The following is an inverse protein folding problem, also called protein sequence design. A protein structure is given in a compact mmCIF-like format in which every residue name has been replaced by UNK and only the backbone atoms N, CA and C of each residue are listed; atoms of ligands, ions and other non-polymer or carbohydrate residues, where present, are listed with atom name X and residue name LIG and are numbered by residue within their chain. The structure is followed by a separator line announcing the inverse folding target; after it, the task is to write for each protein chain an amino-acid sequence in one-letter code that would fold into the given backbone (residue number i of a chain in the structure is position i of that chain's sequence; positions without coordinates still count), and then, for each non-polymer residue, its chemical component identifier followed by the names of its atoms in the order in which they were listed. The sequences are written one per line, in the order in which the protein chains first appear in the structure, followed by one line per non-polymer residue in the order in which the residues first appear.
data_IF_538464729373
#
_entry.id   IF_538464729373
#
_cell.length_a   1.000
_cell.length_b   1.000
_cell.length_c   1.000
_cell.angle_alpha   90.00
_cell.angle_beta   90.00
_cell.angle_gamma   90.00
#
_symmetry.space_group_name_H-M   'P 1'
#
loop_
_entity.id
_entity.type
_entity.pdbx_description
1 polymer ?
#
# COMPACT_ATOMS: atom_id res chain seq x y z
N UNK A 1 20.64 -8.71 -37.37
CA UNK A 1 20.66 -7.12 -37.44
C UNK A 1 19.71 -6.51 -37.08
N UNK A 2 19.33 -6.32 -35.41
CA UNK A 2 18.08 -5.80 -34.94
C UNK A 2 18.21 -4.80 -35.04
N UNK A 3 17.34 -3.93 -35.53
CA UNK A 3 16.74 -2.27 -35.84
C UNK A 3 16.35 -1.61 -34.50
N UNK A 4 17.28 -0.76 -33.50
CA UNK A 4 16.38 -0.55 -32.96
C UNK A 4 15.81 1.03 -32.80
N UNK A 5 15.01 1.08 -32.90
CA UNK A 5 13.58 2.38 -32.59
C UNK A 5 13.77 3.04 -31.94
N UNK A 6 14.43 4.26 -31.90
CA UNK A 6 14.63 5.41 -30.78
C UNK A 6 13.26 6.03 -30.73
N UNK A 7 12.59 5.97 -29.94
CA UNK A 7 11.35 6.97 -29.90
C UNK A 7 11.73 8.18 -29.77
N UNK A 8 11.78 9.74 -30.74
CA UNK A 8 12.00 10.97 -30.09
C UNK A 8 11.41 11.43 -28.76
N UNK A 9 11.95 11.64 -27.84
CA UNK A 9 11.34 12.43 -26.51
C UNK A 9 11.28 13.54 -27.38
N UNK A 10 10.12 14.26 -27.51
CA UNK A 10 9.95 15.48 -27.51
C UNK A 10 9.95 16.16 -26.11
N UNK A 11 10.75 17.20 -25.45
CA UNK A 11 10.82 18.18 -24.87
C UNK A 11 9.47 19.05 -24.53
N UNK A 12 8.84 18.66 -23.13
CA UNK A 12 8.02 19.67 -23.58
C UNK A 12 7.86 21.30 -23.66
N UNK A 13 7.33 21.75 -24.10
CA UNK A 13 7.37 23.75 -24.32
C UNK A 13 7.59 24.13 -23.46
N UNK A 14 8.65 24.79 -23.00
CA UNK A 14 9.07 25.38 -21.60
C UNK A 14 8.19 26.65 -22.26
N UNK A 15 7.05 26.92 -21.48
CA UNK A 15 6.63 28.19 -21.26
C UNK A 15 7.00 29.66 -20.83
N UNK A 16 7.14 30.66 -21.53
CA UNK A 16 8.04 31.82 -21.24
C UNK A 16 7.94 32.60 -20.04
N UNK A 17 6.58 32.24 -19.51
CA UNK A 17 5.93 32.96 -17.86
C UNK A 17 5.40 31.59 -17.37
N UNK A 18 6.07 31.62 -15.63
CA UNK A 18 5.23 29.98 -14.87
C UNK A 18 3.72 30.19 -14.88
N UNK A 19 2.85 31.27 -14.51
CA UNK A 19 1.86 31.10 -14.49
C UNK A 19 0.94 30.47 -15.83
N UNK A 20 1.60 29.90 -16.81
CA UNK A 20 1.28 28.68 -18.18
C UNK A 20 1.59 27.45 -17.69
N UNK A 21 2.18 26.96 -16.52
CA UNK A 21 2.67 26.16 -16.36
C UNK A 21 0.95 25.03 -15.55
N UNK A 22 0.42 24.25 -16.67
CA UNK A 22 -0.40 23.35 -16.08
C UNK A 22 0.04 22.29 -15.60
N UNK A 23 0.03 22.15 -13.75
CA UNK A 23 -0.16 20.88 -13.24
C UNK A 23 -1.04 20.02 -13.32
N UNK A 24 -1.06 18.66 -14.61
CA UNK A 24 -1.94 17.75 -13.87
C UNK A 24 -2.55 17.44 -12.61
N UNK A 25 -3.60 17.36 -12.62
CA UNK A 25 -4.10 16.94 -11.14
C UNK A 25 -3.60 15.58 -10.39
N UNK A 26 -2.83 15.79 -9.18
CA UNK A 26 -2.30 14.53 -8.51
C UNK A 26 -3.55 13.56 -8.03
N UNK A 27 -3.76 12.39 -8.97
CA UNK A 27 -4.65 11.56 -8.05
C UNK A 27 -3.97 10.71 -7.42
N UNK A 28 -3.91 10.57 -6.37
CA UNK A 28 -3.80 10.09 -5.50
C UNK A 28 -5.08 8.83 -5.38
N UNK A 29 -4.50 7.33 -5.78
CA UNK A 29 -5.17 6.16 -5.38
C UNK A 29 -4.73 5.61 -4.18
N UNK A 30 -4.77 5.92 -3.24
CA UNK A 30 -4.70 5.08 -2.11
C UNK A 30 -4.97 3.53 -2.01
N UNK A 31 -4.14 2.30 -1.52
CA UNK A 31 -4.96 1.00 -1.62
C UNK A 31 -5.40 1.13 -0.63
N UNK A 32 -6.99 -0.06 -1.02
CA UNK A 32 -8.05 -0.13 0.02
C UNK A 32 -7.92 -0.65 0.50
N UNK A 33 -7.74 -0.93 1.95
CA UNK A 33 -7.62 -1.80 2.51
C UNK A 33 -8.78 -3.27 2.61
N UNK A 34 -9.71 -2.95 2.29
CA UNK A 34 -10.44 -3.78 2.25
C UNK A 34 -9.87 -5.16 1.59
N UNK A 35 -9.85 -4.42 0.33
CA UNK A 35 -9.03 -5.85 -0.84
C UNK A 35 -8.15 -6.50 -0.16
N UNK A 36 -7.79 -6.48 1.13
CA UNK A 36 -6.52 -7.19 1.49
C UNK A 36 -7.62 -8.42 2.94
N UNK A 37 -8.78 -7.48 3.37
CA UNK A 37 -8.92 -8.24 4.22
C UNK A 37 -10.06 -9.85 4.25
N UNK A 38 -9.35 -10.47 4.86
CA UNK A 38 -9.91 -12.25 4.47
C UNK A 38 -10.73 -12.69 5.97
N UNK A 39 -11.95 -12.70 5.97
CA UNK A 39 -12.80 -13.28 6.91
C UNK A 39 -12.23 -15.10 6.97
N UNK A 40 -11.60 -15.64 8.45
CA UNK A 40 -11.46 -16.73 8.53
C UNK A 40 -12.96 -17.23 8.96
N UNK A 41 -12.95 -18.30 8.43
CA UNK A 41 -14.35 -19.75 8.98
C UNK A 41 -14.38 -19.23 10.55
N UNK A 42 -13.04 -19.81 11.39
CA UNK A 42 -12.99 -19.06 12.65
C UNK A 42 -13.87 -17.94 13.09
N UNK A 43 -13.97 -17.08 12.78
CA UNK A 43 -14.56 -15.81 13.13
C UNK A 43 -13.21 -14.67 12.65
N UNK A 44 -12.14 -14.38 13.00
CA UNK A 44 -11.22 -13.52 13.19
C UNK A 44 -10.88 -13.12 11.32
N UNK A 45 -10.22 -11.70 11.74
CA UNK A 45 -10.29 -11.35 10.21
C UNK A 45 -8.53 -11.34 9.60
N UNK A 46 -7.96 -11.60 8.85
CA UNK A 46 -6.83 -11.76 8.30
C UNK A 46 -6.70 -10.66 7.39
N UNK A 47 -5.63 -9.82 7.56
CA UNK A 47 -4.59 -8.92 6.32
C UNK A 47 -3.31 -9.47 5.32
N UNK A 48 -3.75 -9.86 4.32
CA UNK A 48 -2.84 -10.47 3.43
C UNK A 48 -2.50 -9.78 2.06
N UNK A 49 -1.20 -9.33 2.99
CA UNK A 49 -0.66 -8.35 1.84
C UNK A 49 0.07 -9.32 1.10
N UNK A 50 0.64 -9.17 -0.52
CA UNK A 50 1.43 -10.30 -0.87
C UNK A 50 2.39 -9.00 -1.34
N UNK A 51 4.27 -8.63 -1.13
CA UNK A 51 5.16 -8.43 -1.35
C UNK A 51 5.98 -9.02 -1.99
N UNK A 52 6.49 -8.49 -2.95
CA UNK A 52 7.04 -9.62 -4.09
C UNK A 52 8.84 -9.12 -3.54
N UNK A 53 8.93 -8.04 -3.14
CA UNK A 53 10.39 -7.75 -3.68
C UNK A 53 11.03 -7.62 -2.57
N UNK A 54 10.87 -8.83 -1.68
CA UNK A 54 11.54 -9.44 -0.43
C UNK A 54 10.96 -10.59 -0.22
N UNK A 55 12.07 -11.45 0.04
CA UNK A 55 11.37 -12.86 0.17
C UNK A 55 11.19 -12.98 1.89
N UNK A 56 10.64 -11.81 2.09
CA UNK A 56 10.36 -11.88 4.03
C UNK A 56 8.62 -12.12 4.03
N UNK A 57 8.84 -12.88 4.79
CA UNK A 57 6.85 -13.17 5.60
C UNK A 57 7.01 -12.53 6.87
N UNK A 58 6.20 -11.99 7.34
CA UNK A 58 5.93 -11.11 8.52
C UNK A 58 4.43 -11.69 8.93
N UNK A 59 4.39 -11.98 10.13
CA UNK A 59 3.02 -12.33 10.70
C UNK A 59 2.85 -11.93 12.00
N UNK A 60 2.07 -11.29 12.13
CA UNK A 60 1.50 -10.14 13.70
C UNK A 60 0.05 -10.76 13.51
N UNK A 61 0.10 -11.19 14.90
CA UNK A 61 -1.42 -11.55 15.70
C UNK A 61 -2.08 -10.66 17.01
N UNK A 62 -2.70 -9.84 16.73
CA UNK A 62 -3.20 -8.95 17.61
C UNK A 62 -5.06 -9.72 17.89
N UNK A 63 -4.67 -9.86 18.82
CA UNK A 63 -5.75 -10.38 20.35
C UNK A 63 -6.51 -9.36 20.63
N UNK A 64 -7.69 -9.22 20.64
CA UNK A 64 -8.69 -8.08 21.98
C UNK A 64 -8.56 -8.13 22.99
N UNK A 65 -7.61 -8.32 23.50
CA UNK A 65 -7.75 -8.88 25.13
C UNK A 65 -6.00 -7.92 25.73
N UNK A 66 -6.70 -7.48 27.11
CA UNK A 66 -6.01 -6.74 27.55
C UNK A 66 -5.92 -6.81 29.15
N UNK A 67 -5.33 -6.36 29.74
CA UNK A 67 -5.12 -6.65 31.35
C UNK A 67 -6.32 -6.27 31.95
N UNK A 68 -7.15 -5.29 31.67
CA UNK A 68 -8.27 -5.12 32.20
C UNK A 68 -9.30 -5.88 32.35
N UNK A 69 -9.76 -7.31 31.52
CA UNK A 69 -10.30 -8.55 31.90
C UNK A 69 -9.44 -9.65 32.55
N UNK A 70 -8.48 -9.25 33.18
CA UNK A 70 -7.50 -10.42 33.65
C UNK A 70 -8.10 -10.53 34.94
N UNK A 71 -8.35 -11.83 35.75
CA UNK A 71 -9.04 -12.36 37.05
C UNK A 71 -7.69 -11.61 37.72
N UNK A 72 -8.48 -11.67 38.95
CA UNK A 72 -7.50 -10.58 40.39
C UNK A 72 -6.76 -11.29 40.67
N UNK A 73 -6.22 -12.99 40.35
CA UNK A 73 -5.62 -13.61 40.62
C UNK A 73 -4.34 -14.00 39.61
N UNK A 74 -4.55 -13.15 38.39
CA UNK A 74 -3.72 -13.38 37.17
C UNK A 74 -3.53 -12.19 36.73
N UNK A 75 -2.93 -10.96 37.38
CA UNK A 75 -1.80 -9.46 36.82
C UNK A 75 -0.75 -10.04 36.68
N UNK A 76 -0.73 -10.05 35.17
CA UNK A 76 0.48 -9.97 34.26
C UNK A 76 0.75 -9.43 33.05
#
# INVERSE_FOLDING_TARGET
MVAVFALPVCAADIPNRPEKLKFPSLKYDPPTGSDYRIQLKSGPVAYLVTNRELPLVGISIRVRTGSYEAPPDKEG
#
